data_IF_300361524859
#
_entry.id   IF_300361524859
#
_cell.length_a   1.000
_cell.length_b   1.000
_cell.length_c   1.000
_cell.angle_alpha   90.00
_cell.angle_beta   90.00
_cell.angle_gamma   90.00
#
_symmetry.space_group_name_H-M   'P 1'
#
loop_
_entity.id
_entity.type
_entity.pdbx_description
1 polymer ?
#
# COMPACT_ATOMS: atom_id res chain seq x y z
N UNK A 1 19.73 29.16 33.71
CA UNK A 1 20.10 28.46 32.53
C UNK A 1 19.11 27.45 31.87
N UNK A 2 19.30 26.14 33.04
CA UNK A 2 18.31 24.47 32.82
C UNK A 2 16.81 25.03 32.02
N UNK A 3 15.95 26.00 32.33
CA UNK A 3 15.07 26.55 31.79
C UNK A 3 14.94 26.33 30.50
N UNK A 4 15.46 27.22 30.38
CA UNK A 4 16.33 28.14 28.50
C UNK A 4 16.60 26.67 27.53
N UNK A 5 17.17 25.34 28.25
CA UNK A 5 18.15 24.43 27.76
C UNK A 5 17.00 23.74 27.40
N UNK A 6 15.67 23.46 28.70
CA UNK A 6 15.02 22.44 28.00
C UNK A 6 14.16 23.02 27.50
N UNK A 7 13.62 24.26 27.39
CA UNK A 7 12.78 24.74 26.24
C UNK A 7 13.49 24.24 25.21
N UNK A 8 14.76 24.65 24.77
CA UNK A 8 15.29 24.70 23.52
C UNK A 8 15.36 23.29 22.81
N UNK A 9 15.41 22.01 23.50
CA UNK A 9 15.30 20.74 23.49
C UNK A 9 13.78 20.21 23.08
N UNK A 10 12.73 20.77 24.11
CA UNK A 10 10.94 20.10 23.76
C UNK A 10 10.79 21.21 22.59
N UNK A 11 11.25 22.05 21.74
CA UNK A 11 10.81 22.29 21.08
C UNK A 11 11.54 22.17 19.74
N UNK A 12 12.28 21.24 19.90
CA UNK A 12 13.46 20.76 18.81
C UNK A 12 12.70 19.16 18.73
N UNK A 13 12.74 18.72 19.86
CA UNK A 13 12.30 16.81 19.87
C UNK A 13 10.61 17.24 19.15
N UNK A 14 9.65 18.78 19.31
CA UNK A 14 8.41 18.84 19.36
C UNK A 14 7.99 19.05 17.45
N UNK A 15 9.27 19.80 16.86
CA UNK A 15 9.23 20.23 15.74
C UNK A 15 9.38 18.89 14.54
N UNK A 16 10.74 17.87 15.24
CA UNK A 16 10.94 17.00 14.41
C UNK A 16 10.31 15.88 14.25
N UNK A 17 9.20 16.04 15.59
CA UNK A 17 7.86 14.95 15.49
C UNK A 17 7.08 15.58 14.37
N UNK A 18 6.73 16.75 14.30
CA UNK A 18 5.72 16.99 13.46
C UNK A 18 6.72 16.88 11.83
N UNK A 19 7.94 17.10 11.71
CA UNK A 19 8.18 16.81 10.21
C UNK A 19 7.85 15.66 9.96
N UNK A 20 8.40 14.53 10.72
CA UNK A 20 8.00 13.14 10.23
C UNK A 20 6.78 12.99 10.21
N UNK A 21 5.86 13.37 11.22
CA UNK A 21 4.25 13.25 10.80
C UNK A 21 3.93 13.64 9.53
N UNK A 22 4.43 14.85 8.62
CA UNK A 22 3.48 15.37 7.79
C UNK A 22 4.46 14.56 6.53
N UNK A 23 5.67 14.00 6.87
CA UNK A 23 6.41 13.11 5.89
C UNK A 23 5.63 11.81 5.68
N UNK A 24 5.29 11.06 6.78
CA UNK A 24 4.36 9.69 6.89
C UNK A 24 3.33 10.31 6.30
N UNK A 25 2.47 11.49 6.33
CA UNK A 25 1.11 12.19 5.68
C UNK A 25 1.15 11.88 4.32
N UNK A 26 2.55 12.71 3.35
CA UNK A 26 2.68 12.71 2.33
C UNK A 26 3.29 11.55 1.29
N UNK A 27 3.60 10.63 2.12
CA UNK A 27 4.38 9.06 1.88
C UNK A 27 2.46 8.33 1.82
N UNK A 28 1.87 8.41 2.89
CA UNK A 28 0.31 7.77 3.47
C UNK A 28 -0.52 8.36 1.79
N UNK A 29 -0.48 9.66 1.09
CA UNK A 29 -1.50 9.73 0.50
C UNK A 29 -0.87 9.61 -0.99
N UNK A 30 0.52 9.43 -1.21
CA UNK A 30 1.20 8.88 -2.34
C UNK A 30 1.07 7.51 -2.92
N UNK A 31 1.23 6.67 -1.51
CA UNK A 31 1.25 5.01 -1.88
C UNK A 31 0.44 4.64 -0.84
N UNK A 32 -0.90 5.15 -0.13
CA UNK A 32 -1.81 4.52 0.69
C UNK A 32 -2.41 3.67 -0.16
N UNK A 33 -2.94 3.93 -1.48
CA UNK A 33 -3.49 2.71 -2.04
C UNK A 33 -3.19 0.89 -1.95
N UNK A 34 -1.94 0.73 -1.95
CA UNK A 34 -1.72 -0.53 -1.69
C UNK A 34 -1.88 -0.92 -0.98
N UNK A 35 -2.22 0.15 0.21
CA UNK A 35 -2.42 -0.90 1.55
C UNK A 35 -4.41 -0.63 2.08
N UNK A 36 -4.81 -0.07 1.17
CA UNK A 36 -6.04 0.49 1.26
C UNK A 36 -7.11 0.19 0.48
N UNK A 37 -6.53 -0.33 -0.58
CA UNK A 37 -7.43 -0.66 -2.14
C UNK A 37 -8.45 -1.43 -1.93
N UNK A 38 -8.67 -1.87 -0.84
CA UNK A 38 -9.90 -3.15 -0.82
C UNK A 38 -10.99 -2.72 -0.31
N UNK A 39 -10.97 -1.28 0.51
CA UNK A 39 -11.83 -0.48 1.28
C UNK A 39 -12.36 1.07 0.37
N UNK A 40 -11.42 1.59 -0.69
CA UNK A 40 -12.11 2.24 -1.48
C UNK A 40 -13.03 2.17 -2.48
N UNK A 41 -13.88 3.57 -2.70
CA UNK A 41 -14.73 3.60 -3.72
C UNK A 41 -13.73 3.92 -4.91
N UNK A 42 -14.80 3.78 -5.82
CA UNK A 42 -14.50 3.45 -7.28
C UNK A 42 -13.95 4.69 -7.99
N UNK A 43 -14.13 5.98 -7.42
CA UNK A 43 -13.64 7.00 -8.08
C UNK A 43 -12.83 7.35 -7.17
N UNK A 44 -12.64 7.21 -5.90
CA UNK A 44 -11.04 7.16 -4.70
C UNK A 44 -9.84 6.20 -5.11
N UNK A 45 -10.58 5.28 -5.51
CA UNK A 45 -9.01 3.74 -6.21
C UNK A 45 -8.70 5.03 -7.18
N UNK A 46 -9.54 5.69 -8.13
CA UNK A 46 -8.83 5.68 -9.42
C UNK A 46 -7.87 6.92 -9.21
N UNK A 47 -8.58 7.98 -8.79
CA UNK A 47 -7.78 9.20 -8.08
C UNK A 47 -6.23 9.11 -7.61
N UNK A 48 -6.66 8.11 -6.48
CA UNK A 48 -5.38 7.26 -5.76
C UNK A 48 -4.03 6.69 -6.78
N UNK A 49 -4.66 5.86 -7.93
CA UNK A 49 -4.34 5.22 -8.87
C UNK A 49 -3.74 5.55 -9.10
N UNK A 50 -4.04 7.16 -10.29
CA UNK A 50 -3.39 8.40 -11.11
C UNK A 50 -2.38 9.05 -10.47
N UNK A 51 -2.45 9.07 -8.88
CA UNK A 51 -1.47 10.10 -8.21
C UNK A 51 -0.40 8.75 -8.00
N UNK A 52 -0.68 7.73 -7.43
CA UNK A 52 0.68 7.13 -7.44
C UNK A 52 1.65 6.73 -8.72
N UNK A 53 0.29 6.12 -9.85
CA UNK A 53 1.74 6.23 -11.38
C UNK A 53 2.44 7.77 -11.46
N UNK A 54 1.61 8.54 -11.40
CA UNK A 54 2.46 9.68 -11.55
C UNK A 54 3.60 10.23 -10.76
N UNK A 55 3.18 9.58 -9.19
CA UNK A 55 4.48 10.03 -8.11
C UNK A 55 5.33 8.88 -8.61
N UNK A 56 5.34 7.62 -9.42
CA UNK A 56 6.32 6.95 -9.51
C UNK A 56 7.37 7.64 -11.37
N UNK A 57 6.47 8.40 -12.16
CA UNK A 57 6.90 8.65 -13.38
C UNK A 57 8.12 9.63 -12.83
N UNK A 58 9.00 8.58 -13.91
CA UNK A 58 10.54 9.85 -13.69
C UNK A 58 10.83 9.83 -15.09
N UNK A 59 11.22 10.95 -15.48
CA UNK A 59 12.15 11.35 -17.02
C UNK A 59 11.48 10.58 -18.24
N UNK A 60 9.65 10.74 -18.15
CA UNK A 60 8.79 10.32 -19.40
C UNK A 60 8.91 9.24 -19.45
N UNK A 61 9.51 8.17 -18.68
CA UNK A 61 9.23 6.75 -17.85
C UNK A 61 8.72 6.58 -17.15
N UNK A 62 7.14 5.43 -16.92
CA UNK A 62 6.86 5.15 -15.61
C UNK A 62 6.20 3.30 -16.03
N UNK A 63 6.85 2.80 -15.09
CA UNK A 63 6.56 1.21 -14.86
C UNK A 63 5.35 1.15 -14.30
N UNK A 64 4.32 2.03 -14.55
CA UNK A 64 3.14 2.00 -13.35
C UNK A 64 2.32 2.92 -14.60
N UNK A 65 1.24 2.06 -14.78
CA UNK A 65 0.04 2.78 -15.51
C UNK A 65 -1.34 2.65 -14.64
N UNK A 66 -1.55 3.89 -14.17
CA UNK A 66 -2.52 4.24 -13.12
C UNK A 66 -3.68 3.15 -13.51
N UNK A 67 -4.52 3.51 -14.88
CA UNK A 67 -5.89 2.69 -15.34
C UNK A 67 -5.63 1.32 -15.62
N UNK A 68 -4.28 1.08 -15.73
CA UNK A 68 -4.55 -0.35 -15.84
C UNK A 68 -4.36 -1.12 -14.78
N UNK A 69 -3.96 -0.71 -13.48
CA UNK A 69 -4.03 -0.55 -12.20
C UNK A 69 -4.95 -0.44 -11.27
N UNK A 70 -5.81 0.45 -11.97
CA UNK A 70 -7.25 0.08 -11.41
C UNK A 70 -8.22 -1.39 -12.17
N UNK A 71 -7.81 -1.17 -13.31
CA UNK A 71 -8.55 -2.54 -13.61
C UNK A 71 -7.95 -4.10 -13.40
N UNK A 72 -6.94 -3.62 -12.86
CA UNK A 72 -6.04 -5.04 -12.17
C UNK A 72 -6.62 -5.37 -10.86
N UNK A 73 -7.09 -4.17 -10.17
CA UNK A 73 -6.85 -4.23 -8.51
C UNK A 73 -8.87 -5.06 -8.20
N UNK A 74 -9.97 -4.44 -9.43
CA UNK A 74 -11.14 -4.47 -9.61
C UNK A 74 -11.44 -6.05 -10.05
N UNK A 75 -10.07 -6.44 -10.80
CA UNK A 75 -10.54 -7.60 -11.36
C UNK A 75 -9.57 -8.90 -10.40
N UNK A 76 -8.97 -8.41 -9.17
CA UNK A 76 -8.57 -9.03 -8.47
C UNK A 76 -9.39 -9.92 -7.44
N UNK A 77 -9.04 -10.92 -7.17
CA UNK A 77 -10.73 -12.06 -6.56
C UNK A 77 -10.06 -11.47 -5.03
N UNK A 78 -11.04 -11.61 -4.23
CA UNK A 78 -11.92 -11.46 -2.43
C UNK A 78 -10.02 -11.87 -2.32
N UNK A 79 -9.87 -11.22 -1.43
CA UNK A 79 -8.66 -12.21 -0.66
C UNK A 79 -9.08 -13.06 0.08
N UNK A 80 -8.33 -14.24 0.02
CA UNK A 80 -8.53 -15.43 1.12
C UNK A 80 -8.95 -15.19 2.72
N UNK A 81 -9.85 -15.47 3.36
CA UNK A 81 -10.54 -15.73 4.58
C UNK A 81 -9.29 -15.98 5.40
N UNK A 82 -9.34 -14.93 6.67
CA UNK A 82 -7.97 -15.49 7.43
C UNK A 82 -8.79 -16.73 8.34
N UNK A 83 -10.22 -17.21 8.33
CA UNK A 83 -10.52 -18.58 8.65
C UNK A 83 -10.52 -20.18 8.34
N UNK A 84 -10.17 -19.73 6.98
CA UNK A 84 -9.85 -20.95 5.78
C UNK A 84 -8.60 -21.90 6.71
N UNK A 85 -9.24 -23.18 6.15
CA UNK A 85 -7.90 -23.89 6.35
C UNK A 85 -6.58 -24.07 5.34
N UNK A 86 -5.58 -24.66 5.36
CA UNK A 86 -4.51 -24.59 4.49
C UNK A 86 -4.97 -25.16 2.86
N UNK A 87 -5.91 -26.31 3.24
CA UNK A 87 -6.66 -26.86 1.72
C UNK A 87 -7.59 -26.34 1.48
N UNK A 88 -8.10 -25.36 2.26
CA UNK A 88 -9.31 -24.25 1.48
C UNK A 88 -8.61 -23.23 0.76
N UNK A 89 -7.79 -23.23 1.49
CA UNK A 89 -6.30 -21.66 0.70
C UNK A 89 -6.03 -22.32 -0.15
N UNK A 90 -5.41 -23.56 -0.63
CA UNK A 90 -4.40 -23.77 -1.66
C UNK A 90 -5.49 -24.12 -2.97
N UNK A 91 -6.95 -24.37 -2.49
CA UNK A 91 -7.71 -24.75 -3.26
C UNK A 91 -8.72 -23.37 -3.90
N UNK A 92 -8.19 -22.06 -2.65
CA UNK A 92 -8.97 -20.86 -3.30
C UNK A 92 -7.72 -20.72 -4.44
N UNK A 93 -6.96 -21.11 -4.00
CA UNK A 93 -5.67 -20.15 -4.93
C UNK A 93 -5.51 -20.80 -5.99
N UNK A 94 -5.47 -22.41 -6.17
CA UNK A 94 -5.73 -23.04 -7.73
C UNK A 94 -6.81 -22.54 -8.26
N UNK A 95 -8.30 -22.72 -7.93
CA UNK A 95 -9.52 -22.27 -8.02
C UNK A 95 -9.55 -21.03 -8.83
N UNK A 96 -8.71 -19.91 -8.33
CA UNK A 96 -8.54 -18.11 -8.58
C UNK A 96 -7.92 -17.91 -9.43
N UNK A 97 -6.35 -19.19 -10.07
CA UNK A 97 -5.63 -19.08 -10.95
C UNK A 97 -4.44 -17.94 -9.87
N UNK A 98 -3.68 -17.84 -8.93
CA UNK A 98 -3.44 -17.22 -8.07
C UNK A 98 -1.90 -17.60 -7.76
N UNK A 99 -1.75 -18.81 -8.40
CA UNK A 99 -0.15 -19.41 -8.22
C UNK A 99 0.80 -18.57 -8.65
N UNK A 100 0.72 -17.14 -9.37
CA UNK A 100 1.87 -16.38 -9.64
C UNK A 100 1.62 -15.57 -8.46
N UNK A 101 0.63 -14.99 -7.78
CA UNK A 101 0.69 -13.81 -6.54
C UNK A 101 1.37 -14.80 -5.17
N UNK A 102 0.93 -16.34 -5.28
CA UNK A 102 0.74 -16.72 -3.54
C UNK A 102 2.15 -17.88 -4.05
N UNK A 103 3.10 -17.76 -4.90
CA UNK A 103 4.13 -18.68 -5.10
C UNK A 103 4.58 -19.09 -3.96
N UNK A 104 5.15 -18.64 -2.75
CA UNK A 104 5.60 -18.79 -2.17
C UNK A 104 4.94 -19.98 -1.30
N UNK A 105 3.72 -20.15 -1.25
CA UNK A 105 2.28 -21.15 -0.30
C UNK A 105 2.37 -22.11 -1.30
N UNK A 106 2.85 -21.92 -2.56
CA UNK A 106 2.66 -23.10 -4.00
C UNK A 106 4.04 -23.92 -3.54
N UNK A 107 5.04 -22.99 -3.89
CA UNK A 107 6.33 -23.84 -2.94
C UNK A 107 6.45 -24.97 -1.89
N UNK A 108 5.87 -24.32 -0.91
CA UNK A 108 6.00 -24.74 0.29
C UNK A 108 5.06 -26.38 0.28
N UNK A 109 4.19 -26.55 -0.63
CA UNK A 109 2.70 -27.72 -0.67
C UNK A 109 3.06 -28.55 -1.90
N UNK A 110 4.48 -28.30 -2.62
CA UNK A 110 4.72 -29.05 -3.69
C UNK A 110 6.06 -30.15 -3.01
#
# INVERSE_FOLDING_TARGET
LEVGFFNVVADAATSAIKERFSTLEIVQNKFGVLTNFPSLADEELTEQCEELSTTLHFDGNSDLDGRELVQEIKNFPNLPSTTMSLLELITFIHDKDLAEIYSEIVFLTS
#
